data_IF_221153621421
#
_entry.id   IF_221153621421
#
_cell.length_a   1.000
_cell.length_b   1.000
_cell.length_c   1.000
_cell.angle_alpha   90.00
_cell.angle_beta   90.00
_cell.angle_gamma   90.00
#
_symmetry.space_group_name_H-M   'P 1'
#
loop_
_entity.id
_entity.type
_entity.pdbx_description
1 polymer ?
#
# COMPACT_ATOMS: atom_id res chain seq x y z
N UNK A 1 -14.42 16.54 -4.19
CA UNK A 1 -15.37 17.30 -3.37
C UNK A 1 -14.54 17.17 -2.05
N UNK A 2 -13.98 17.95 -1.39
CA UNK A 2 -12.78 17.72 -0.37
C UNK A 2 -13.64 17.20 0.72
N UNK A 3 -13.35 16.00 1.21
CA UNK A 3 -13.37 15.26 2.42
C UNK A 3 -12.74 15.80 3.50
N UNK A 4 -13.59 16.73 4.57
CA UNK A 4 -13.05 17.07 5.65
C UNK A 4 -13.37 15.87 6.83
N UNK A 5 -12.57 15.09 7.12
CA UNK A 5 -12.25 14.43 7.70
C UNK A 5 -11.93 15.32 9.47
N UNK A 6 -12.04 14.65 10.55
CA UNK A 6 -11.86 15.16 11.95
C UNK A 6 -10.62 14.54 12.43
N UNK A 7 -10.01 14.77 12.99
CA UNK A 7 -9.04 14.04 13.67
C UNK A 7 -9.40 12.38 14.44
N UNK A 8 -10.39 12.54 15.14
CA UNK A 8 -11.14 11.14 15.59
C UNK A 8 -11.66 10.28 14.34
N UNK A 9 -11.97 11.13 13.35
CA UNK A 9 -12.35 9.80 12.23
C UNK A 9 -11.18 9.61 11.44
N UNK A 10 -10.28 10.46 11.00
CA UNK A 10 -8.97 10.01 10.46
C UNK A 10 -8.34 8.88 11.73
N UNK A 11 -8.43 9.10 12.82
CA UNK A 11 -7.77 7.41 13.63
C UNK A 11 -8.76 6.45 13.54
N UNK A 12 -9.89 6.91 13.47
CA UNK A 12 -11.02 5.57 13.49
C UNK A 12 -10.80 4.56 11.69
N UNK A 13 -10.45 5.48 10.92
CA UNK A 13 -9.65 5.15 9.64
C UNK A 13 -8.74 4.42 9.50
N UNK A 14 -7.58 4.69 10.00
CA UNK A 14 -6.22 4.35 10.12
C UNK A 14 -6.08 2.69 10.13
N UNK A 15 -6.75 1.75 10.87
CA UNK A 15 -6.61 0.26 10.35
C UNK A 15 -7.56 -0.24 9.41
N UNK A 16 -8.25 0.60 8.56
CA UNK A 16 -8.86 0.47 7.64
C UNK A 16 -7.56 1.03 6.47
N UNK A 17 -7.22 2.34 6.38
CA UNK A 17 -6.37 2.73 5.55
C UNK A 17 -4.92 1.84 5.43
N UNK A 18 -4.36 0.91 6.48
CA UNK A 18 -3.29 0.44 6.46
C UNK A 18 -3.30 -0.98 5.67
N UNK A 19 -4.52 -1.61 5.94
CA UNK A 19 -5.38 -2.99 4.76
C UNK A 19 -5.60 -2.40 3.08
N UNK A 20 -5.72 -0.52 2.87
CA UNK A 20 -5.59 -0.34 1.84
C UNK A 20 -7.22 -0.69 1.16
N UNK A 21 -8.07 -0.64 2.05
CA UNK A 21 -9.47 -1.02 1.79
C UNK A 21 -10.62 0.22 2.16
N UNK A 22 -9.39 1.71 1.67
CA UNK A 22 -10.43 2.38 1.62
C UNK A 22 -10.41 3.10 0.38
N UNK A 23 -11.26 3.96 -0.47
CA UNK A 23 -11.65 4.20 -1.17
C UNK A 23 -10.61 5.07 -1.86
N UNK A 24 -9.55 5.22 -3.00
CA UNK A 24 -8.64 6.01 -3.42
C UNK A 24 -9.06 7.63 -2.80
N UNK A 25 -9.98 8.40 -2.96
CA UNK A 25 -10.08 9.88 -2.35
C UNK A 25 -9.70 10.17 -0.74
N UNK A 26 -10.10 8.90 0.38
CA UNK A 26 -10.09 8.86 1.20
C UNK A 26 -8.28 8.78 1.64
N UNK A 27 -8.14 7.64 1.08
CA UNK A 27 -6.66 7.29 1.18
C UNK A 27 -5.67 8.07 0.76
N UNK A 28 -5.98 9.37 0.13
CA UNK A 28 -5.29 10.51 -0.33
C UNK A 28 -5.63 11.43 0.54
N UNK A 29 -7.11 11.49 1.38
CA UNK A 29 -7.07 12.51 2.07
C UNK A 29 -6.13 12.52 3.51
N UNK A 30 -6.34 10.90 3.86
CA UNK A 30 -6.02 10.49 4.85
C UNK A 30 -4.22 10.46 4.93
N UNK A 31 -3.63 10.35 3.58
CA UNK A 31 -2.44 10.81 3.22
C UNK A 31 -1.51 12.44 3.42
N UNK A 32 -2.87 12.99 3.40
CA UNK A 32 -2.48 14.13 3.17
C UNK A 32 -2.51 14.91 4.61
N UNK A 33 -3.50 14.39 5.45
CA UNK A 33 -3.85 14.36 6.84
C UNK A 33 -2.16 14.05 7.85
N UNK A 34 -1.72 12.54 7.32
CA UNK A 34 -0.54 11.96 8.41
C UNK A 34 0.87 13.53 7.77
N UNK A 35 0.30 13.95 6.56
CA UNK A 35 1.80 14.42 6.41
C UNK A 35 1.60 16.10 7.13
N UNK A 36 0.15 16.44 7.84
CA UNK A 36 0.69 17.99 8.50
C UNK A 36 0.34 17.40 9.75
N UNK A 37 0.38 16.35 10.48
CA UNK A 37 -0.43 15.51 11.94
C UNK A 37 0.75 14.31 12.16
N UNK A 38 2.41 15.23 12.34
CA UNK A 38 3.26 14.12 12.40
C UNK A 38 3.57 12.90 13.15
N UNK A 39 2.89 13.54 14.56
CA UNK A 39 2.10 12.41 15.80
C UNK A 39 1.24 11.52 15.67
N UNK A 40 0.77 11.30 14.28
CA UNK A 40 0.05 10.39 14.17
C UNK A 40 0.61 9.15 13.44
N UNK A 41 2.36 9.75 12.91
CA UNK A 41 3.16 8.26 12.69
C UNK A 41 3.49 7.49 13.31
N UNK A 42 3.28 7.45 14.43
CA UNK A 42 3.80 6.77 15.34
C UNK A 42 2.33 5.63 16.12
N UNK A 43 1.37 6.04 16.05
CA UNK A 43 -0.06 5.24 16.31
C UNK A 43 0.20 4.50 14.83
N UNK A 44 0.09 5.52 13.17
CA UNK A 44 0.38 4.24 12.20
C UNK A 44 1.13 3.36 12.80
N UNK A 45 2.69 3.68 12.54
CA UNK A 45 3.04 2.50 12.93
C UNK A 45 2.93 1.32 13.68
N UNK A 46 2.38 1.37 14.39
CA UNK A 46 1.41 0.39 15.81
C UNK A 46 0.40 0.00 14.97
N UNK A 47 -0.46 0.83 14.38
CA UNK A 47 -1.30 -0.37 13.67
C UNK A 47 -0.77 -1.01 12.28
N UNK A 48 0.25 -0.98 11.61
CA UNK A 48 1.01 -1.61 10.43
C UNK A 48 1.65 -2.71 11.14
N UNK A 49 2.26 -2.78 12.30
CA UNK A 49 2.73 -3.51 13.45
C UNK A 49 1.81 -5.12 13.77
N UNK A 50 0.92 -4.23 14.15
CA UNK A 50 -0.89 -5.09 15.13
C UNK A 50 -0.85 -5.87 13.49
N UNK A 51 -1.41 -5.30 12.51
CA UNK A 51 -1.79 -5.61 11.44
C UNK A 51 -0.89 -6.98 10.88
N UNK A 52 0.30 -6.46 10.81
CA UNK A 52 1.64 -7.55 10.27
C UNK A 52 1.19 -8.82 11.20
N UNK A 53 1.08 -8.76 12.27
CA UNK A 53 1.17 -9.82 13.67
C UNK A 53 -0.19 -10.72 12.75
N UNK A 54 -1.29 -10.00 12.83
CA UNK A 54 -2.83 -10.74 11.87
C UNK A 54 -2.28 -11.67 11.07
N UNK A 55 -1.08 -11.25 9.77
CA UNK A 55 -1.16 -12.16 8.82
C UNK A 55 0.08 -13.51 8.76
N UNK A 56 0.10 -13.61 10.23
CA UNK A 56 1.05 -15.03 10.37
C UNK A 56 0.17 -16.28 9.85
N UNK A 57 1.06 -16.97 8.80
CA UNK A 57 0.89 -18.30 8.07
C UNK A 57 0.18 -17.47 7.09
N UNK A 58 0.64 -17.38 6.16
CA UNK A 58 -0.19 -17.33 4.50
C UNK A 58 -0.09 -18.87 4.48
N UNK A 59 -1.29 -19.26 4.10
CA UNK A 59 -1.37 -20.79 3.47
C UNK A 59 -0.65 -20.78 2.23
N UNK A 60 0.44 -21.57 2.21
CA UNK A 60 1.32 -21.75 1.34
C UNK A 60 0.40 -22.76 -0.24
N UNK A 61 0.20 -21.17 -1.04
CA UNK A 61 -0.74 -21.37 -2.20
C UNK A 61 0.48 -21.26 -3.07
N UNK A 62 0.71 -21.92 -3.55
CA UNK A 62 1.59 -22.40 -4.63
C UNK A 62 1.50 -21.07 -5.87
N UNK A 63 2.04 -20.05 -5.82
CA UNK A 63 1.68 -19.28 -6.55
C UNK A 63 2.39 -19.94 -8.14
N UNK A 64 0.97 -19.92 -9.03
CA UNK A 64 1.80 -20.20 -10.64
C UNK A 64 3.07 -19.45 -11.06
N UNK A 65 3.91 -20.45 -11.45
CA UNK A 65 5.47 -19.41 -12.02
C UNK A 65 4.83 -18.81 -13.43
N UNK A 66 3.55 -18.86 -13.90
CA UNK A 66 3.49 -18.05 -15.06
C UNK A 66 3.12 -16.53 -14.85
N UNK A 67 2.75 -15.94 -14.08
CA UNK A 67 2.85 -14.23 -13.69
C UNK A 67 4.74 -13.70 -13.80
N UNK A 68 5.42 -14.80 -12.81
CA UNK A 68 7.11 -14.55 -12.61
C UNK A 68 7.57 -14.44 -13.85
N UNK A 69 7.29 -15.38 -14.97
CA UNK A 69 7.62 -15.76 -16.00
C UNK A 69 7.58 -14.86 -17.22
N UNK A 70 6.53 -14.38 -17.02
CA UNK A 70 5.21 -13.45 -17.87
C UNK A 70 6.31 -11.76 -17.34
N UNK A 71 6.23 -11.31 -16.07
CA UNK A 71 7.09 -10.11 -15.88
C UNK A 71 8.86 -10.11 -16.45
N UNK A 72 9.52 -11.45 -15.74
CA UNK A 72 10.97 -11.33 -16.38
C UNK A 72 10.84 -10.98 -17.83
N UNK A 73 9.63 -11.81 -18.66
CA UNK A 73 10.06 -11.87 -20.21
C UNK A 73 9.66 -10.17 -20.92
N UNK A 74 8.82 -9.09 -20.38
CA UNK A 74 8.77 -7.86 -20.19
C UNK A 74 9.71 -6.86 -19.95
N UNK A 75 10.18 -7.75 -18.75
CA UNK A 75 11.41 -6.45 -18.01
C UNK A 75 12.81 -7.26 -19.29
N UNK A 76 12.46 -8.30 -19.97
CA UNK A 76 14.10 -8.43 -20.60
C UNK A 76 13.57 -7.47 -21.41
N UNK A 77 12.35 -7.50 -22.67
CA UNK A 77 12.09 -7.04 -24.15
C UNK A 77 12.16 -5.36 -23.38
N UNK A 78 12.15 -4.97 -22.62
CA UNK A 78 12.28 -3.37 -22.45
C UNK A 78 13.90 -3.21 -21.90
N UNK A 79 14.49 -4.08 -21.13
CA UNK A 79 16.08 -3.53 -21.61
C UNK A 79 16.67 -3.75 -22.60
N UNK A 80 16.39 -5.13 -23.78
CA UNK A 80 16.19 -4.60 -25.04
C UNK A 80 16.52 -3.83 -25.61
N UNK A 81 14.78 -3.43 -25.86
CA UNK A 81 14.11 -2.07 -26.45
C UNK A 81 15.14 -0.89 -25.64
N UNK A 82 15.83 -0.55 -24.63
CA UNK A 82 16.82 0.56 -24.43
C UNK A 82 18.03 0.61 -24.75
N UNK A 83 19.00 -0.90 -24.82
CA UNK A 83 20.06 -0.88 -25.27
C UNK A 83 20.10 -0.31 -27.22
N UNK A 84 18.64 -0.87 -27.84
CA UNK A 84 18.79 -0.82 -29.39
C UNK A 84 18.63 0.35 -29.74
N UNK A 85 18.24 1.65 -28.72
CA UNK A 85 17.67 2.90 -28.92
C UNK A 85 19.10 3.56 -28.33
N UNK A 86 20.11 3.03 -28.03
CA UNK A 86 21.09 3.94 -27.12
C UNK A 86 22.05 3.20 -28.39
#
# INVERSE_FOLDING_TARGET
>A
MKTNFTHTQIMAMLPTFVQGALEPEEMLAIDAYLIEHYELRGWLYQVEQMMASFVSAPSFTALSNLPKATLMARVQADLEERRRAA
#
